data_IF_869134090756
#
_entry.id   IF_869134090756
#
_cell.length_a   1.000
_cell.length_b   1.000
_cell.length_c   1.000
_cell.angle_alpha   90.00
_cell.angle_beta   90.00
_cell.angle_gamma   90.00
#
_symmetry.space_group_name_H-M   'P 1'
#
loop_
_entity.id
_entity.type
_entity.pdbx_description
1 polymer ?
#
# COMPACT_ATOMS: atom_id res chain seq x y z
N UNK A 1 14.59 -20.18 -26.01
CA UNK A 1 14.76 -18.77 -25.36
C UNK A 1 13.81 -18.90 -23.77
N UNK A 2 13.68 -19.37 -23.09
CA UNK A 2 12.36 -19.34 -21.85
C UNK A 2 12.43 -17.95 -21.31
N UNK A 3 11.26 -17.01 -21.35
CA UNK A 3 11.07 -16.03 -21.19
C UNK A 3 10.54 -16.24 -19.41
N UNK A 4 11.59 -16.22 -18.59
CA UNK A 4 11.15 -16.31 -17.12
C UNK A 4 10.36 -14.61 -17.02
N UNK A 5 9.56 -14.67 -17.04
CA UNK A 5 8.81 -13.60 -16.46
C UNK A 5 8.99 -13.76 -14.75
N UNK A 6 9.74 -12.79 -13.99
CA UNK A 6 9.77 -13.00 -12.86
C UNK A 6 9.08 -12.46 -12.22
N UNK A 7 7.96 -12.88 -11.78
CA UNK A 7 6.77 -12.47 -11.22
C UNK A 7 7.15 -11.47 -9.89
N UNK A 8 6.34 -10.43 -9.77
CA UNK A 8 7.02 -9.04 -9.12
C UNK A 8 6.40 -10.29 -7.26
N UNK A 9 6.74 -10.31 -6.26
CA UNK A 9 6.27 -10.72 -4.84
C UNK A 9 6.54 -10.09 -4.32
N UNK A 10 5.66 -9.22 -3.45
CA UNK A 10 6.25 -8.02 -2.52
C UNK A 10 5.93 -9.05 -1.24
N UNK A 11 6.68 -8.29 -0.41
CA UNK A 11 6.79 -8.76 1.12
C UNK A 11 5.69 -8.58 1.81
N UNK A 12 4.94 -9.37 2.27
CA UNK A 12 3.48 -9.11 3.23
C UNK A 12 3.93 -8.30 4.26
N UNK A 13 2.64 -7.07 4.37
CA UNK A 13 2.43 -5.94 5.31
C UNK A 13 1.26 -6.63 6.05
N UNK A 14 1.05 -6.15 7.54
CA UNK A 14 -0.27 -6.03 8.55
C UNK A 14 -0.13 -4.98 8.09
N UNK A 15 -1.42 -4.05 8.37
CA UNK A 15 -1.96 -2.63 8.49
C UNK A 15 -2.83 -2.42 9.58
N UNK A 16 -2.96 -1.93 10.37
CA UNK A 16 -4.31 -1.72 11.57
C UNK A 16 -5.00 -0.33 10.48
N UNK A 17 -6.01 -0.60 10.19
CA UNK A 17 -6.99 0.35 10.42
C UNK A 17 -8.81 0.24 11.22
N UNK A 18 -8.62 1.36 11.74
CA UNK A 18 -9.42 1.56 13.13
C UNK A 18 -9.28 0.32 14.41
N UNK A 19 -9.80 -0.71 14.48
CA UNK A 19 -9.18 -2.06 15.21
C UNK A 19 -9.18 -3.23 14.93
N UNK A 20 -9.32 -2.68 13.47
CA UNK A 20 -8.66 -4.36 12.59
C UNK A 20 -7.47 -4.56 12.05
N UNK A 21 -6.85 -5.53 12.03
CA UNK A 21 -5.60 -5.70 11.27
C UNK A 21 -5.73 -6.30 10.08
N UNK A 22 -5.13 -5.51 9.05
CA UNK A 22 -5.83 -5.86 7.69
C UNK A 22 -4.58 -6.71 6.91
N UNK A 23 -4.43 -8.13 6.74
CA UNK A 23 -3.06 -8.31 6.01
C UNK A 23 -2.99 -8.14 3.98
N UNK A 24 -2.18 -7.25 4.02
CA UNK A 24 -2.22 -6.80 2.36
C UNK A 24 -0.39 -7.51 2.11
N UNK A 25 -0.69 -8.52 1.05
CA UNK A 25 0.44 -9.50 0.81
C UNK A 25 0.34 -8.78 -0.86
N UNK A 26 0.07 -8.22 -1.62
CA UNK A 26 -0.56 -7.90 -3.08
C UNK A 26 -0.78 -6.68 -3.91
N UNK A 27 -0.10 -5.83 -4.93
CA UNK A 27 -0.56 -4.56 -5.07
C UNK A 27 -1.61 -4.64 -5.19
N UNK A 28 -3.34 -5.15 -5.55
CA UNK A 28 -4.05 -5.36 -6.46
C UNK A 28 -4.87 -5.46 -5.24
N UNK A 29 -4.45 -6.07 -3.76
CA UNK A 29 -5.01 -5.66 -2.41
C UNK A 29 -4.40 -4.59 -2.22
N UNK A 30 -3.50 -3.99 -1.97
CA UNK A 30 -3.40 -2.95 -1.49
C UNK A 30 -4.30 -1.22 -2.56
N UNK A 31 -4.31 -1.83 -3.59
CA UNK A 31 -5.19 -0.98 -4.65
C UNK A 31 -6.72 -0.77 -3.88
N UNK A 32 -7.12 -2.33 -3.49
CA UNK A 32 -7.98 -2.11 -2.88
C UNK A 32 -8.70 -1.89 -1.75
N UNK A 33 -7.59 -1.70 -0.98
CA UNK A 33 -7.58 -1.30 0.52
C UNK A 33 -7.56 0.58 0.35
N UNK A 34 -6.96 1.24 -0.92
CA UNK A 34 -6.73 2.25 -0.55
C UNK A 34 -7.96 3.00 -0.96
N UNK A 35 -9.09 2.03 -1.64
CA UNK A 35 -10.10 2.81 -2.51
C UNK A 35 -10.98 2.42 -1.16
N UNK A 36 -11.16 1.23 -0.62
CA UNK A 36 -12.29 1.36 0.47
C UNK A 36 -11.96 2.64 1.57
N UNK A 37 -10.51 3.10 1.54
CA UNK A 37 -10.25 4.18 2.82
C UNK A 37 -10.90 5.62 1.90
N UNK A 38 -11.19 5.74 0.75
CA UNK A 38 -11.06 6.45 -0.16
C UNK A 38 -12.25 8.48 0.11
N UNK A 39 -13.26 7.48 0.95
CA UNK A 39 -14.40 8.09 1.71
C UNK A 39 -13.81 8.75 3.08
N UNK A 40 -12.75 8.73 3.20
CA UNK A 40 -11.76 9.18 4.51
C UNK A 40 -10.68 10.12 4.49
N UNK A 41 -10.38 10.57 5.14
CA UNK A 41 -9.48 11.77 5.54
C UNK A 41 -7.89 11.29 4.68
N UNK A 42 -7.75 10.12 5.17
CA UNK A 42 -6.86 9.10 4.76
C UNK A 42 -6.93 8.65 3.32
N UNK A 43 -8.00 8.34 3.04
CA UNK A 43 -8.08 8.59 1.17
C UNK A 43 -7.74 9.42 0.24
N UNK A 44 -8.43 10.56 0.55
CA UNK A 44 -8.03 11.97 -0.24
C UNK A 44 -6.71 12.47 -0.17
N UNK A 45 -6.01 11.71 0.61
CA UNK A 45 -4.42 12.46 0.61
C UNK A 45 -3.80 10.45 -0.18
N UNK A 46 -4.46 10.26 -0.18
CA UNK A 46 -3.71 8.46 -1.42
C UNK A 46 -4.08 8.29 -2.65
N UNK A 47 -4.85 9.81 -3.45
CA UNK A 47 -5.55 9.75 -4.85
C UNK A 47 -4.32 9.49 -5.57
N UNK A 48 -3.20 10.34 -5.74
CA UNK A 48 -1.90 10.81 -6.65
C UNK A 48 -1.00 8.97 -6.39
N UNK A 49 -1.05 8.57 -4.98
CA UNK A 49 -0.60 7.31 -4.77
C UNK A 49 -1.38 5.97 -5.59
N UNK A 50 -2.75 6.03 -5.44
CA UNK A 50 -3.44 4.96 -6.21
C UNK A 50 -3.25 5.50 -7.63
N UNK A 51 -3.55 6.47 -8.27
CA UNK A 51 -2.98 6.52 -9.69
C UNK A 51 -1.63 6.08 -10.64
N UNK A 52 -0.45 6.44 -9.52
CA UNK A 52 0.65 5.49 -9.73
C UNK A 52 0.81 4.40 -9.67
N UNK A 53 0.12 3.30 -8.50
CA UNK A 53 -0.11 2.25 -8.29
C UNK A 53 -1.05 1.58 -9.13
N UNK A 54 -2.23 1.68 -10.11
CA UNK A 54 -3.12 1.76 -10.73
C UNK A 54 -2.52 1.54 -12.43
N UNK A 55 -1.52 2.28 -12.54
CA UNK A 55 -1.19 2.54 -13.73
C UNK A 55 0.82 1.46 -13.68
N UNK A 56 1.06 0.89 -12.99
CA UNK A 56 1.92 0.20 -12.62
C UNK A 56 1.87 -1.20 -13.88
N UNK A 57 2.82 -1.40 -15.12
CA UNK A 57 2.44 -2.25 -15.73
C UNK A 57 3.43 -3.32 -15.69
N UNK A 58 4.35 -3.18 -15.61
CA UNK A 58 5.84 -3.55 -15.45
C UNK A 58 6.12 -3.91 -14.20
N UNK A 59 7.01 -5.05 -13.37
CA UNK A 59 7.59 -5.32 -12.71
C UNK A 59 8.35 -4.50 -11.95
N UNK A 60 9.55 -3.79 -12.17
CA UNK A 60 10.01 -2.22 -11.93
C UNK A 60 8.89 -1.53 -11.04
N UNK A 61 7.90 -0.68 -12.25
CA UNK A 61 6.66 -0.22 -11.48
C UNK A 61 5.70 -0.78 -10.50
N UNK A 62 5.59 -2.20 -10.66
CA UNK A 62 4.77 -2.82 -9.88
C UNK A 62 6.07 -2.70 -8.06
N UNK A 63 6.82 -2.69 -8.23
CA UNK A 63 7.93 -2.69 -7.20
C UNK A 63 7.97 -1.13 -6.78
N UNK A 64 8.11 -0.53 -7.41
CA UNK A 64 8.07 1.09 -6.81
C UNK A 64 6.92 1.35 -6.63
N UNK A 65 5.48 1.04 -6.97
CA UNK A 65 4.37 1.39 -6.91
C UNK A 65 4.01 0.58 -5.14
N UNK A 66 4.74 -0.95 -4.74
CA UNK A 66 4.63 -1.20 -3.22
C UNK A 66 5.13 -0.21 -2.75
N UNK A 67 6.72 -0.05 -2.53
CA UNK A 67 7.67 0.82 -1.66
C UNK A 67 6.98 1.85 -1.29
N UNK A 68 5.96 2.87 -2.01
CA UNK A 68 5.50 4.10 -2.55
C UNK A 68 4.48 3.58 -1.38
N UNK A 69 3.15 2.69 -1.24
CA UNK A 69 2.60 2.75 -0.38
C UNK A 69 2.94 1.39 0.56
N UNK A 70 4.19 1.16 0.82
CA UNK A 70 4.79 0.82 2.31
C UNK A 70 5.04 2.20 2.77
N UNK A 71 6.12 3.00 2.07
CA UNK A 71 6.22 4.10 2.79
C UNK A 71 5.20 5.02 2.95
N UNK A 72 4.01 5.10 2.57
CA UNK A 72 2.40 5.96 2.86
C UNK A 72 1.70 5.24 3.82
N UNK A 73 2.05 3.61 3.95
CA UNK A 73 1.05 3.06 5.23
C UNK A 73 2.11 3.37 6.65
N UNK A 74 3.09 3.48 6.55
CA UNK A 74 4.37 3.61 7.86
C UNK A 74 3.83 5.43 7.91
N UNK A 75 3.99 6.33 7.41
CA UNK A 75 3.68 7.85 7.02
C UNK A 75 2.40 8.34 7.88
N UNK A 76 1.34 7.62 7.55
CA UNK A 76 0.04 7.59 7.91
C UNK A 76 -0.01 6.69 9.32
N UNK A 77 0.67 6.07 9.97
CA UNK A 77 0.98 5.15 11.51
C UNK A 77 0.11 3.96 11.54
N UNK A 78 0.02 3.99 10.04
CA UNK A 78 -1.38 2.58 9.90
C UNK A 78 -0.71 1.11 10.07
N UNK A 79 1.31 1.10 10.71
CA UNK A 79 1.44 -0.52 11.17
C UNK A 79 1.46 -0.53 12.51
N UNK A 80 1.11 -1.69 12.37
CA UNK A 80 1.04 -2.42 14.26
C UNK A 80 1.91 -1.81 15.10
N UNK A 81 3.50 -1.40 14.69
CA UNK A 81 4.55 -1.64 15.85
C UNK A 81 5.76 -0.15 15.12
N UNK A 82 4.37 0.84 14.14
CA UNK A 82 4.67 2.02 13.73
C UNK A 82 4.39 3.20 14.87
N UNK A 83 4.76 3.89 15.37
CA UNK A 83 4.39 4.64 16.42
C UNK A 83 4.18 6.34 15.34
N UNK A 84 4.17 5.98 14.51
CA UNK A 84 4.35 7.41 14.18
C UNK A 84 3.32 8.91 14.12
N UNK A 85 1.74 8.38 14.36
CA UNK A 85 0.96 9.30 14.76
C UNK A 85 -0.02 8.97 15.31
N UNK A 86 0.20 8.42 16.33
CA UNK A 86 -0.75 8.23 17.41
C UNK A 86 -1.14 9.30 18.79
N UNK A 87 0.14 10.13 18.04
CA UNK A 87 0.08 11.46 19.25
C UNK A 87 -0.35 12.80 18.80
N UNK A 88 -0.81 12.82 17.93
CA UNK A 88 -0.87 13.69 16.36
C UNK A 88 -2.12 14.47 16.74
N UNK A 89 -3.22 13.95 17.56
CA UNK A 89 -5.12 14.38 17.90
C UNK A 89 -5.13 14.84 19.25
#
# INVERSE_FOLDING_TARGET
MSNQTTLFRPSPLILRVGNEDIPVGTLEGAIGLIRSLRHDRLGRFAEMLLAQMEAARDEHQQHDAWVAFETWSAACGLQPHHHGWRDAA
#
